data_IF_291892216567
#
_entry.id   IF_291892216567
#
_cell.length_a   1.000
_cell.length_b   1.000
_cell.length_c   1.000
_cell.angle_alpha   90.00
_cell.angle_beta   90.00
_cell.angle_gamma   90.00
#
_symmetry.space_group_name_H-M   'P 1'
#
loop_
_entity.id
_entity.type
_entity.pdbx_description
1 polymer ?
#
# COMPACT_ATOMS: atom_id res chain seq x y z
N UNK A 1 -14.96 -1.69 -4.74
CA UNK A 1 -14.73 -0.67 -3.73
C UNK A 1 -15.93 0.21 -3.85
N UNK A 2 -17.01 0.60 -2.65
CA UNK A 2 -17.55 1.59 -2.74
C UNK A 2 -16.95 2.76 -2.73
N UNK A 3 -18.04 3.86 -3.68
CA UNK A 3 -17.73 5.10 -3.94
C UNK A 3 -17.39 5.94 -2.84
N UNK A 4 -17.92 5.84 -1.06
CA UNK A 4 -17.98 6.21 0.11
C UNK A 4 -16.59 5.98 0.88
N UNK A 5 -15.91 4.72 0.42
CA UNK A 5 -14.58 4.37 0.95
C UNK A 5 -13.90 5.01 0.38
N UNK A 6 -13.80 5.36 -1.01
CA UNK A 6 -12.69 6.13 -1.70
C UNK A 6 -12.98 7.36 -1.59
N UNK A 7 -14.19 7.91 -0.93
CA UNK A 7 -14.39 9.37 -0.70
C UNK A 7 -13.27 9.92 0.65
N UNK A 8 -14.20 9.04 1.59
CA UNK A 8 -13.16 8.95 2.90
C UNK A 8 -11.42 8.68 3.01
N UNK A 9 -10.81 7.61 2.16
CA UNK A 9 -9.51 7.75 2.07
C UNK A 9 -8.73 9.26 0.95
N UNK A 10 -9.83 9.97 0.29
CA UNK A 10 -8.93 11.17 0.06
C UNK A 10 -9.93 12.20 0.93
N UNK A 11 -9.77 12.51 1.80
CA UNK A 11 -10.07 12.99 3.01
C UNK A 11 -9.07 12.52 4.14
N UNK A 12 -8.32 11.59 3.78
CA UNK A 12 -7.07 11.37 5.18
C UNK A 12 -6.19 12.02 4.89
N UNK A 13 -5.65 13.03 6.26
CA UNK A 13 -4.33 14.06 6.38
C UNK A 13 -3.41 12.90 6.02
N UNK A 14 -3.49 11.71 6.12
CA UNK A 14 -2.03 11.26 5.49
C UNK A 14 -2.40 9.99 4.80
N UNK A 15 -1.78 10.05 3.79
CA UNK A 15 -1.80 9.17 2.36
C UNK A 15 -0.49 8.42 1.83
N UNK A 16 -0.14 7.68 2.27
CA UNK A 16 1.37 7.20 1.76
C UNK A 16 1.23 6.08 0.31
N UNK A 17 1.50 6.51 -0.47
CA UNK A 17 1.39 5.82 -1.83
C UNK A 17 2.32 5.34 -2.06
N UNK A 18 2.49 3.68 -2.93
CA UNK A 18 3.33 3.15 -3.31
C UNK A 18 3.71 3.07 -4.89
N UNK A 19 4.35 4.47 -5.44
CA UNK A 19 3.96 4.82 -6.78
C UNK A 19 5.30 3.56 -7.00
N UNK A 20 5.90 2.93 -7.35
CA UNK A 20 6.61 2.17 -7.67
C UNK A 20 5.89 0.55 -8.08
N UNK A 21 5.21 0.18 -7.27
CA UNK A 21 4.42 -0.66 -7.61
C UNK A 21 3.24 -0.46 -8.56
N UNK A 22 2.44 0.21 -8.65
CA UNK A 22 1.53 1.05 -9.54
C UNK A 22 2.20 1.09 -10.91
N UNK A 23 3.56 1.36 -11.01
CA UNK A 23 4.59 0.92 -12.29
C UNK A 23 4.72 -0.09 -13.08
N UNK A 24 5.20 -1.05 -11.58
CA UNK A 24 5.80 -2.19 -11.68
C UNK A 24 4.51 -3.62 -12.07
N UNK A 25 3.55 -3.01 -11.28
CA UNK A 25 2.53 -4.21 -11.36
C UNK A 25 1.19 -3.85 -11.62
N UNK A 26 0.67 -5.02 -12.28
CA UNK A 26 -1.35 -4.77 -12.64
C UNK A 26 -1.79 -4.98 -10.93
N UNK A 27 -2.71 -4.38 -10.68
CA UNK A 27 -3.79 -4.93 -9.52
C UNK A 27 -4.91 -5.46 -9.50
N UNK A 28 -4.85 -6.58 -9.82
CA UNK A 28 -6.17 -7.06 -9.88
C UNK A 28 -7.20 -7.42 -8.77
N UNK A 29 -7.09 -7.56 -7.60
CA UNK A 29 -7.60 -7.43 -6.57
C UNK A 29 -7.59 -6.64 -5.42
N UNK A 30 -8.14 -5.56 -4.81
CA UNK A 30 -7.85 -5.13 -3.42
C UNK A 30 -8.37 -4.92 -2.51
N UNK A 31 -7.83 -5.38 -1.04
CA UNK A 31 -8.37 -5.14 -0.13
C UNK A 31 -7.79 -4.36 1.09
N UNK A 32 -8.36 -3.66 1.69
CA UNK A 32 -8.26 -2.89 3.01
C UNK A 32 -7.98 -3.95 4.26
N UNK A 33 -6.92 -3.58 4.22
CA UNK A 33 -6.20 -4.47 6.02
C UNK A 33 -6.42 -3.18 7.32
N UNK A 34 -6.43 -3.86 8.69
CA UNK A 34 -5.74 -3.28 9.66
C UNK A 34 -4.40 -3.33 9.44
N UNK A 35 -3.66 -3.25 11.05
CA UNK A 35 -2.36 -2.93 10.83
C UNK A 35 -2.15 -2.67 12.30
N UNK A 36 -1.39 -3.74 12.81
CA UNK A 36 -0.90 -3.82 14.06
C UNK A 36 0.31 -3.13 14.36
N UNK A 37 0.71 -1.87 15.20
CA UNK A 37 1.31 -1.28 15.24
C UNK A 37 2.00 -0.92 16.97
N UNK A 38 3.06 -0.60 17.10
CA UNK A 38 3.20 0.01 18.02
C UNK A 38 3.35 1.45 18.62
N UNK A 39 3.37 1.97 19.54
CA UNK A 39 2.69 3.68 19.44
C UNK A 39 4.02 4.60 19.05
N UNK A 40 5.11 4.16 18.71
CA UNK A 40 6.16 4.99 17.83
C UNK A 40 6.08 4.48 16.49
N UNK A 41 5.59 3.29 16.13
CA UNK A 41 4.98 3.42 14.63
C UNK A 41 4.16 4.19 14.30
N UNK A 42 2.48 4.25 15.00
CA UNK A 42 1.54 5.22 14.57
C UNK A 42 1.90 6.35 14.38
N UNK A 43 2.96 7.20 15.43
CA UNK A 43 3.16 8.54 15.68
C UNK A 43 4.28 9.05 14.31
N UNK A 44 5.11 8.10 13.58
CA UNK A 44 5.98 7.85 12.75
C UNK A 44 4.77 8.28 11.18
N UNK A 45 4.09 7.61 10.99
CA UNK A 45 3.25 7.28 10.05
C UNK A 45 2.30 8.56 10.19
N UNK A 46 1.39 9.35 11.29
CA UNK A 46 0.81 10.41 11.49
C UNK A 46 1.47 11.30 10.57
N UNK A 47 2.79 11.73 10.95
CA UNK A 47 3.89 12.66 10.51
C UNK A 47 4.30 12.42 8.94
N UNK A 48 3.60 11.06 8.17
CA UNK A 48 3.84 10.93 7.04
C UNK A 48 5.82 10.05 7.21
N UNK A 49 6.07 9.78 7.97
CA UNK A 49 7.50 9.04 8.08
C UNK A 49 7.35 7.36 7.68
N UNK A 50 6.37 7.01 6.81
CA UNK A 50 6.30 5.80 6.29
C UNK A 50 6.65 5.38 4.61
N UNK A 51 7.88 4.40 4.18
CA UNK A 51 7.64 4.09 2.95
C UNK A 51 7.62 2.27 2.54
N UNK A 52 6.35 2.69 1.39
CA UNK A 52 6.02 1.13 1.05
C UNK A 52 6.61 0.55 -0.02
N UNK A 53 8.17 1.21 -0.36
CA UNK A 53 9.13 0.75 -1.71
C UNK A 53 9.32 -0.38 -1.18
N UNK A 54 9.72 -1.60 -2.64
CA UNK A 54 10.43 -2.58 -2.44
C UNK A 54 9.74 -3.43 -0.96
N UNK A 55 8.74 -3.00 -0.30
CA UNK A 55 7.42 -4.29 0.38
C UNK A 55 6.23 -5.15 -0.45
N UNK A 56 6.18 -6.14 0.44
CA UNK A 56 5.33 -7.39 0.21
C UNK A 56 4.60 -7.85 1.00
N UNK A 57 3.63 -8.54 0.97
CA UNK A 57 2.87 -9.27 1.73
C UNK A 57 3.23 -10.84 1.73
N UNK A 58 2.98 -11.34 3.09
CA UNK A 58 2.84 -13.16 2.39
C UNK A 58 2.01 -13.65 3.31
N UNK A 59 1.38 -14.88 3.91
CA UNK A 59 0.88 -15.66 4.46
C UNK A 59 1.72 -16.63 5.07
N UNK A 60 1.34 -16.85 6.04
CA UNK A 60 1.76 -17.87 6.86
C UNK A 60 1.29 -18.60 8.13
N UNK A 61 1.22 -18.99 8.71
CA UNK A 61 -0.04 -20.08 9.19
C UNK A 61 -1.49 -19.62 9.68
N UNK A 62 -1.86 -18.85 8.32
CA UNK A 62 -3.50 -18.50 8.53
C UNK A 62 -3.37 -16.60 8.45
N UNK A 63 -2.10 -16.35 8.63
CA UNK A 63 -2.05 -14.96 9.29
C UNK A 63 -1.35 -14.01 8.39
N UNK A 64 -1.69 -13.04 7.76
CA UNK A 64 -1.12 -11.82 6.77
C UNK A 64 -0.08 -10.85 7.57
N UNK A 65 0.94 -11.01 6.92
CA UNK A 65 1.92 -10.01 7.39
C UNK A 65 2.55 -9.18 5.85
N UNK A 66 3.28 -7.82 6.57
CA UNK A 66 3.54 -6.91 5.54
C UNK A 66 5.64 -7.08 5.54
N UNK A 67 6.43 -7.43 4.91
CA UNK A 67 7.52 -7.55 4.89
C UNK A 67 8.38 -6.18 3.61
N UNK A 68 9.31 -5.63 4.29
CA UNK A 68 9.72 -4.72 3.79
C UNK A 68 9.08 -3.24 3.76
N UNK A 69 8.10 -3.33 4.41
CA UNK A 69 7.65 -1.58 5.17
C UNK A 69 8.37 -0.75 6.04
N UNK A 70 9.06 0.39 5.26
CA UNK A 70 9.93 0.89 6.65
C UNK A 70 8.94 2.08 6.93
N UNK A 71 9.14 2.36 8.19
CA UNK A 71 8.54 3.39 9.05
C UNK A 71 9.45 3.81 10.40
N UNK A 72 9.99 4.74 9.71
CA UNK A 72 10.92 5.50 10.41
C UNK A 72 10.92 5.70 12.03
N UNK A 73 12.23 5.26 12.69
CA UNK A 73 11.98 5.48 14.00
C UNK A 73 11.26 7.31 14.24
N UNK A 74 10.46 7.10 15.62
CA UNK A 74 10.23 8.49 16.26
C UNK A 74 10.89 9.20 16.47
N UNK A 75 10.89 10.26 16.22
CA UNK A 75 12.06 11.28 16.45
C UNK A 75 12.33 11.55 18.06
N UNK A 76 10.88 11.74 18.46
CA UNK A 76 10.50 11.54 20.33
C UNK A 76 11.12 10.66 21.06
N UNK A 77 10.68 9.31 20.29
CA UNK A 77 11.22 7.87 20.81
C UNK A 77 12.64 8.71 21.53
N UNK A 78 12.83 6.95 22.89
CA UNK A 78 13.87 6.42 23.45
C UNK A 78 14.45 5.65 23.47
N UNK A 79 14.70 4.97 23.83
CA UNK A 79 14.86 3.02 24.19
C UNK A 79 13.53 2.64 23.44
N UNK A 80 12.62 2.79 23.73
CA UNK A 80 11.43 2.14 23.07
C UNK A 80 10.79 2.40 22.32
N UNK A 81 11.88 2.59 21.51
CA UNK A 81 11.64 2.86 19.72
C UNK A 81 11.63 2.16 18.82
N UNK A 82 10.62 1.70 17.55
CA UNK A 82 10.68 -0.12 16.88
C UNK A 82 11.38 0.08 16.19
N UNK A 83 12.35 -0.86 15.41
CA UNK A 83 12.90 -1.30 14.08
C UNK A 83 12.41 -0.91 12.99
N UNK A 84 13.04 0.04 12.42
CA UNK A 84 12.22 0.34 11.00
C UNK A 84 11.64 -0.74 10.04
N UNK A 85 11.80 -1.62 9.67
CA UNK A 85 11.72 -2.80 8.66
C UNK A 85 11.11 -3.85 9.37
N UNK A 86 10.49 -4.18 10.73
CA UNK A 86 10.12 -4.43 11.39
C UNK A 86 8.74 -5.36 10.75
N UNK A 87 8.49 -6.78 10.10
CA UNK A 87 7.55 -7.53 10.06
C UNK A 87 5.97 -6.72 10.76
N UNK A 88 4.95 -6.67 10.05
CA UNK A 88 3.67 -6.31 10.66
C UNK A 88 2.95 -7.61 10.42
N UNK A 89 2.16 -7.65 11.59
CA UNK A 89 0.58 -8.28 11.08
C UNK A 89 -0.19 -7.37 10.45
N UNK A 90 -0.90 -8.09 9.69
CA UNK A 90 -2.36 -7.35 8.92
C UNK A 90 -3.20 -8.25 8.90
N UNK A 91 -4.57 -7.27 9.31
CA UNK A 91 -5.64 -8.09 9.66
C UNK A 91 -6.99 -7.68 8.57
N UNK A 92 -7.03 -8.61 8.41
CA UNK A 92 -8.44 -9.27 7.29
C UNK A 92 -8.74 -10.38 8.03
N UNK A 93 -10.23 -10.04 7.23
CA UNK A 93 -10.92 -11.77 7.53
C UNK A 93 -10.63 -12.91 6.66
N UNK A 94 -10.88 -14.14 7.38
CA UNK A 94 -10.65 -15.41 7.26
C UNK A 94 -10.86 -15.15 5.84
N UNK A 95 -11.65 -15.40 5.56
CA UNK A 95 -12.24 -15.28 4.43
C UNK A 95 -10.85 -14.47 2.77
N UNK A 96 -10.96 -13.68 3.04
CA UNK A 96 -9.93 -12.42 2.40
C UNK A 96 -8.83 -13.04 2.19
N UNK A 97 -8.07 -13.48 4.09
CA UNK A 97 -6.82 -14.25 3.63
C UNK A 97 -6.65 -15.31 2.90
N UNK A 98 -8.00 -16.22 2.84
CA UNK A 98 -8.12 -17.79 1.78
C UNK A 98 -8.15 -17.35 0.70
N UNK A 99 -8.97 -16.30 0.02
CA UNK A 99 -8.96 -15.58 -1.48
C UNK A 99 -7.75 -15.34 -1.78
N UNK A 100 -7.12 -14.74 -1.14
CA UNK A 100 -5.45 -13.82 -1.46
C UNK A 100 -4.16 -14.97 -1.64
N UNK A 101 -4.72 -16.11 -0.36
CA UNK A 101 -3.61 -17.54 -0.46
C UNK A 101 -3.94 -18.44 -1.59
N UNK A 102 -5.27 -18.75 -2.03
CA UNK A 102 -5.12 -19.13 -3.25
C UNK A 102 -5.03 -18.77 -4.51
N UNK A 103 -5.11 -17.15 -4.85
CA UNK A 103 -4.80 -16.78 -5.96
C UNK A 103 -3.35 -15.94 -6.07
N UNK A 104 -2.68 -16.23 -5.31
CA UNK A 104 -1.21 -15.66 -4.96
C UNK A 104 -0.46 -17.20 -4.93
N UNK A 105 -0.84 -18.34 -4.97
CA UNK A 105 -0.29 -19.39 -5.69
C UNK A 105 -0.48 -19.86 -6.94
N UNK A 106 -1.09 -18.90 -8.01
CA UNK A 106 -0.59 -18.65 -9.11
C UNK A 106 0.72 -18.29 -9.90
N UNK A 107 1.77 -18.47 -10.35
CA UNK A 107 3.06 -18.15 -11.47
C UNK A 107 2.42 -16.89 -11.63
N UNK A 108 3.50 -15.74 -11.10
CA UNK A 108 3.82 -14.70 -11.29
C UNK A 108 2.45 -13.31 -10.45
N UNK A 109 1.86 -14.07 -9.68
CA UNK A 109 0.95 -12.58 -8.67
C UNK A 109 2.06 -12.99 -7.18
N UNK A 110 1.63 -11.64 -6.89
CA UNK A 110 2.27 -11.55 -5.29
C UNK A 110 1.42 -10.65 -4.77
N UNK A 111 1.37 -10.32 -3.48
CA UNK A 111 0.69 -9.61 -2.75
C UNK A 111 1.10 -8.15 -2.52
N UNK A 112 0.99 -7.39 -2.59
CA UNK A 112 1.38 -5.82 -2.68
C UNK A 112 0.81 -4.87 -1.80
N UNK A 113 1.20 -4.13 -0.74
CA UNK A 113 0.71 -3.14 -0.24
C UNK A 113 0.68 -1.46 -1.32
N UNK A 114 -0.19 -1.43 -1.14
CA UNK A 114 -0.70 0.28 -2.11
C UNK A 114 -0.46 1.80 -1.65
N UNK A 115 -1.23 1.52 -0.45
CA UNK A 115 -1.04 2.54 0.19
C UNK A 115 -1.54 2.72 1.68
N UNK A 116 -0.83 3.16 2.73
CA UNK A 116 -1.49 3.58 4.09
C UNK A 116 -1.78 4.80 4.20
N UNK A 117 -3.29 4.77 4.91
CA UNK A 117 -4.28 5.91 5.22
C UNK A 117 -4.48 5.86 6.90
N UNK A 118 -4.60 6.70 6.96
CA UNK A 118 -5.68 7.20 8.83
C UNK A 118 -7.10 7.31 8.29
N UNK A 119 -7.80 6.21 9.15
CA UNK A 119 -9.35 6.00 9.16
C UNK A 119 -9.60 7.50 9.66
N UNK A 120 -11.25 7.71 9.89
CA UNK A 120 -11.87 8.19 10.48
C UNK A 120 -11.56 7.90 12.18
N UNK A 121 -11.78 7.13 12.74
CA UNK A 121 -11.06 6.89 14.12
C UNK A 121 -9.54 6.73 14.65
N UNK A 122 -8.84 7.23 13.35
CA UNK A 122 -7.66 7.64 13.83
C UNK A 122 -6.54 6.21 13.80
N UNK A 123 -7.30 5.46 13.10
CA UNK A 123 -6.03 3.93 13.02
C UNK A 123 -5.53 3.66 11.79
N UNK A 124 -4.79 3.75 11.46
CA UNK A 124 -3.57 3.14 10.59
C UNK A 124 -4.49 1.99 9.53
N UNK A 125 -4.76 2.24 8.17
CA UNK A 125 -5.31 1.36 7.54
C UNK A 125 -4.40 1.04 6.07
N UNK A 126 -4.17 -0.07 5.72
CA UNK A 126 -3.63 -0.39 4.79
C UNK A 126 -4.38 -1.17 3.45
N UNK A 127 -4.14 -0.77 2.52
CA UNK A 127 -4.57 -1.14 1.26
C UNK A 127 -3.32 -2.08 0.77
N UNK A 128 -4.02 -3.09 -0.34
CA UNK A 128 -2.70 -4.53 -0.30
C UNK A 128 -3.68 -4.58 -1.76
N UNK A 129 -3.05 -5.55 -2.99
CA UNK A 129 -3.21 -5.61 -3.66
C UNK A 129 -2.71 -7.05 -4.14
N UNK A 130 -3.89 -7.78 -4.76
CA UNK A 130 -2.95 -9.02 -5.58
C UNK A 130 -2.57 -7.95 -6.62
N UNK A 131 -1.35 -8.28 -6.99
CA UNK A 131 -0.84 -7.70 -8.32
C UNK A 131 0.27 -8.92 -9.08
N UNK A 132 -0.04 -8.33 -10.84
CA UNK A 132 0.78 -9.27 -11.62
C UNK A 132 1.42 -8.30 -12.05
N UNK A 133 3.16 -8.85 -12.48
CA UNK A 133 3.87 -8.18 -12.48
C UNK A 133 3.85 -8.25 -14.02
N UNK A 134 4.35 -6.31 -14.62
CA UNK A 134 4.31 -6.28 -15.97
C UNK A 134 5.56 -6.15 -16.72
N UNK A 135 5.15 -6.59 -17.98
CA UNK A 135 6.01 -6.95 -18.53
C UNK A 135 6.82 -5.75 -19.39
N UNK A 136 7.97 -5.79 -19.77
CA UNK A 136 8.46 -4.46 -20.38
C UNK A 136 7.88 -3.97 -21.15
N UNK A 137 7.23 -4.42 -21.98
CA UNK A 137 5.91 -3.55 -23.29
C UNK A 137 5.19 -2.68 -22.41
N UNK A 138 4.23 -3.56 -21.46
CA UNK A 138 3.23 -2.89 -20.33
C UNK A 138 3.45 -2.05 -19.66
N UNK A 139 5.26 -1.62 -19.54
CA UNK A 139 5.62 -0.17 -18.64
C UNK A 139 6.15 0.49 -19.62
N UNK A 140 6.51 0.02 -20.80
CA UNK A 140 6.69 1.49 -21.78
C UNK A 140 5.29 1.93 -22.45
N UNK A 141 3.95 1.80 -22.27
CA UNK A 141 2.43 1.66 -23.01
C UNK A 141 2.30 2.58 -21.22
N UNK A 142 2.12 1.92 -20.09
CA UNK A 142 1.96 3.24 -19.11
C UNK A 142 2.62 3.85 -19.04
N UNK A 143 4.08 4.62 -19.39
CA UNK A 143 4.91 6.02 -19.64
C UNK A 143 3.58 6.38 -20.48
N UNK A 144 3.69 6.02 -21.88
CA UNK A 144 3.26 6.77 -23.09
C UNK A 144 1.76 7.47 -22.38
N UNK A 145 1.16 6.43 -22.06
CA UNK A 145 -0.10 6.74 -21.53
C UNK A 145 -0.25 8.12 -20.54
N UNK A 146 1.04 7.88 -19.37
CA UNK A 146 1.02 9.00 -18.27
C UNK A 146 1.66 10.62 -19.13
N UNK A 147 2.74 10.60 -20.25
CA UNK A 147 2.88 11.55 -21.04
C UNK A 147 1.89 11.81 -21.81
N UNK A 148 1.13 11.46 -22.40
CA UNK A 148 0.16 12.03 -23.32
C UNK A 148 -1.50 12.76 -22.29
N UNK A 149 -1.55 12.05 -21.14
CA UNK A 149 -2.30 12.57 -20.02
C UNK A 149 -1.60 14.40 -19.84
N UNK A 150 -0.37 14.32 -19.25
CA UNK A 150 0.02 15.12 -19.27
C UNK A 150 0.22 16.14 -20.17
N UNK A 151 0.37 15.99 -21.69
CA UNK A 151 0.21 17.28 -22.70
C UNK A 151 -1.32 17.77 -22.46
N UNK A 152 -2.08 16.50 -22.51
CA UNK A 152 -3.34 17.04 -22.58
C UNK A 152 -3.74 18.11 -21.39
N UNK A 153 -3.27 17.76 -20.64
CA UNK A 153 -3.68 18.49 -19.14
C UNK A 153 -2.69 20.13 -19.21
N UNK A 154 -1.64 20.19 -19.93
CA UNK A 154 -1.65 21.42 -20.28
C UNK A 154 -1.95 21.97 -21.31
N UNK A 155 -2.39 21.28 -22.20
CA UNK A 155 -3.41 21.94 -23.68
C UNK A 155 -4.61 22.43 -22.94
N UNK A 156 -4.85 22.11 -21.94
CA UNK A 156 -6.08 22.32 -21.25
C UNK A 156 -6.24 23.76 -20.23
N UNK A 157 -4.60 23.75 -19.68
CA UNK A 157 -4.38 25.03 -19.26
C UNK A 157 -4.40 26.30 -19.58
N UNK A 158 -4.24 25.97 -21.20
CA UNK A 158 -3.84 27.26 -21.91
C UNK A 158 -5.11 28.13 -22.55
N UNK A 159 -5.62 27.39 -22.30
CA UNK A 159 -7.52 27.92 -22.55
C UNK A 159 -8.20 27.90 -21.64
#
# INVERSE_FOLDING_TARGET
MNKEQQEKRKKSPVQIRNKKASFEYFFVDTYTAGIVLTGTEIKSIRAGKASLVDSYCYITKGEMWVHGMNISPYFYGSYANHEAKRPRKLLLNRKEIRNLEADSKTPGFTIIPTLIFIDENGRAKVDIALARGKKEYDKRQTLKEKEDRREMDRAKKHY
#
